data_IF_359787280482
#
_entry.id   IF_359787280482
#
_cell.length_a   1.000
_cell.length_b   1.000
_cell.length_c   1.000
_cell.angle_alpha   90.00
_cell.angle_beta   90.00
_cell.angle_gamma   90.00
#
_symmetry.space_group_name_H-M   'P 1'
#
loop_
_entity.id
_entity.type
_entity.pdbx_description
1 polymer ?
#
# COMPACT_ATOMS: atom_id res chain seq x y z
N UNK A 1 6.72 0.29 9.35
CA UNK A 1 7.37 0.24 8.00
C UNK A 1 8.42 1.19 7.56
N UNK A 2 9.44 0.56 6.74
CA UNK A 2 10.76 1.07 6.65
C UNK A 2 10.53 1.88 4.72
N UNK A 3 10.03 3.10 5.09
CA UNK A 3 9.58 3.38 3.78
C UNK A 3 11.02 4.59 3.21
N UNK A 4 12.00 4.04 3.62
CA UNK A 4 13.45 4.71 2.87
C UNK A 4 13.45 5.19 1.56
N UNK A 5 13.52 6.45 0.99
CA UNK A 5 13.84 6.74 -0.41
C UNK A 5 14.77 7.48 -0.96
N UNK A 6 15.68 7.61 -0.24
CA UNK A 6 17.13 8.08 -0.10
C UNK A 6 18.34 7.72 0.90
N UNK A 7 19.50 8.22 0.64
CA UNK A 7 21.08 7.47 1.42
C UNK A 7 21.12 6.05 1.04
N UNK A 8 21.70 5.37 1.92
CA UNK A 8 21.70 4.35 1.83
C UNK A 8 20.81 2.98 2.35
N UNK A 9 19.83 2.46 1.42
CA UNK A 9 18.82 2.29 1.82
C UNK A 9 18.66 0.54 2.41
N UNK A 10 20.05 0.09 1.79
CA UNK A 10 20.10 -1.33 2.43
C UNK A 10 20.47 -1.45 3.93
N UNK A 11 22.03 -0.29 3.98
CA UNK A 11 22.04 0.20 5.23
C UNK A 11 21.33 0.30 6.57
N UNK A 12 20.28 1.17 5.89
CA UNK A 12 19.71 1.90 6.81
C UNK A 12 18.55 0.74 7.24
N UNK A 13 17.84 0.14 6.33
CA UNK A 13 16.70 -0.84 6.22
C UNK A 13 17.34 -2.07 7.31
N UNK A 14 18.91 -2.71 7.18
CA UNK A 14 20.03 -3.66 7.86
C UNK A 14 19.72 -3.35 9.62
N UNK A 15 20.28 -1.73 9.86
CA UNK A 15 19.83 -1.16 11.28
C UNK A 15 18.70 -0.95 11.53
N UNK A 16 17.65 -0.92 11.12
CA UNK A 16 16.24 -0.94 11.52
C UNK A 16 15.91 -2.28 11.95
N UNK A 17 16.06 -3.35 11.34
CA UNK A 17 15.62 -4.46 11.39
C UNK A 17 16.44 -5.20 12.51
N UNK A 18 17.12 -4.97 12.30
CA UNK A 18 18.52 -5.65 13.69
C UNK A 18 18.06 -4.67 15.13
N UNK A 19 17.55 -3.82 15.07
CA UNK A 19 17.06 -2.94 16.53
C UNK A 19 15.44 -3.20 16.48
N UNK A 20 14.88 -3.75 15.46
CA UNK A 20 13.18 -3.65 15.66
C UNK A 20 12.63 -5.28 16.51
N UNK A 21 11.59 -5.22 17.53
CA UNK A 21 11.52 -6.07 18.05
C UNK A 21 10.04 -6.14 17.67
N UNK A 22 9.67 -5.65 16.73
CA UNK A 22 7.85 -5.30 15.47
C UNK A 22 8.20 -5.91 14.52
N UNK A 23 7.15 -6.44 13.91
CA UNK A 23 7.51 -6.92 12.07
C UNK A 23 7.61 -5.40 11.55
N UNK A 24 8.38 -5.21 10.74
CA UNK A 24 9.02 -4.46 9.56
C UNK A 24 8.50 -4.79 7.98
N UNK A 25 7.47 -3.85 7.82
CA UNK A 25 6.91 -4.05 6.64
C UNK A 25 7.89 -2.85 5.47
N UNK A 26 7.80 -3.03 4.29
CA UNK A 26 8.30 -2.33 2.86
C UNK A 26 8.06 -2.09 1.88
N UNK A 27 8.24 -1.08 0.75
CA UNK A 27 7.73 -1.15 -0.67
C UNK A 27 8.81 -1.26 -1.47
N UNK A 28 9.13 -2.37 -1.99
CA UNK A 28 10.56 -2.91 -2.73
C UNK A 28 10.95 -2.16 -3.93
N UNK A 29 9.75 -1.54 -4.76
CA UNK A 29 9.46 -1.00 -5.48
C UNK A 29 10.15 0.83 -5.49
N UNK A 30 10.67 0.92 -4.25
CA UNK A 30 10.85 2.54 -3.88
C UNK A 30 12.69 2.25 -3.57
N UNK A 31 13.30 1.35 -4.07
CA UNK A 31 14.80 1.09 -3.70
C UNK A 31 15.39 0.63 -5.04
N UNK A 32 14.43 -0.44 -5.74
CA UNK A 32 14.48 -0.80 -7.46
C UNK A 32 13.93 0.46 -8.20
N UNK A 33 13.33 1.55 -8.13
CA UNK A 33 13.15 2.31 -9.28
C UNK A 33 14.54 3.55 -8.20
N UNK A 34 14.97 3.54 -6.99
CA UNK A 34 15.88 5.05 -6.93
C UNK A 34 17.58 4.27 -7.56
N UNK A 35 17.39 2.80 -7.45
CA UNK A 35 19.11 2.54 -8.05
C UNK A 35 18.96 2.18 -10.04
N UNK A 36 17.58 2.22 -10.05
CA UNK A 36 17.07 2.39 -11.62
C UNK A 36 17.34 3.67 -11.90
N UNK A 37 17.44 4.61 -11.47
CA UNK A 37 17.97 6.17 -11.74
C UNK A 37 19.23 5.76 -11.85
N UNK A 38 20.12 5.36 -11.09
CA UNK A 38 21.40 5.38 -10.81
C UNK A 38 22.34 4.61 -11.70
N UNK A 39 21.62 3.15 -12.23
CA UNK A 39 22.18 2.81 -13.16
C UNK A 39 21.88 3.03 -14.68
N UNK A 40 20.37 3.45 -14.98
CA UNK A 40 19.60 3.52 -16.12
C UNK A 40 19.56 4.99 -16.84
N UNK A 41 19.42 5.77 -15.54
CA UNK A 41 19.06 7.14 -15.84
C UNK A 41 17.87 7.67 -15.77
N UNK A 42 17.41 6.49 -15.44
CA UNK A 42 15.33 7.02 -14.87
C UNK A 42 14.80 5.61 -14.81
N UNK A 43 13.82 6.04 -14.08
CA UNK A 43 13.14 4.90 -12.95
C UNK A 43 12.33 3.93 -13.93
N UNK A 44 11.69 4.56 -15.07
CA UNK A 44 10.85 4.18 -16.22
C UNK A 44 11.88 2.86 -17.10
N UNK A 45 12.89 2.87 -16.74
CA UNK A 45 13.80 2.05 -16.88
C UNK A 45 14.34 0.86 -16.10
N UNK A 46 13.57 0.74 -15.14
CA UNK A 46 13.82 -0.15 -13.95
C UNK A 46 13.63 -1.74 -15.18
N UNK A 47 13.82 -2.52 -14.98
CA UNK A 47 14.19 -3.97 -15.49
C UNK A 47 12.70 -4.75 -14.45
N UNK A 48 12.14 -5.65 -15.01
CA UNK A 48 11.37 -6.60 -14.34
C UNK A 48 12.42 -7.17 -13.19
N UNK A 49 13.68 -7.94 -13.27
CA UNK A 49 14.87 -8.31 -12.83
C UNK A 49 15.12 -7.61 -11.41
N UNK A 50 15.45 -6.36 -11.86
CA UNK A 50 15.54 -5.14 -10.95
C UNK A 50 14.86 -5.37 -9.60
N UNK A 51 13.47 -5.07 -10.12
CA UNK A 51 12.30 -5.24 -9.21
C UNK A 51 12.64 -6.38 -8.23
N UNK A 52 12.41 -7.16 -8.56
CA UNK A 52 12.03 -8.76 -7.87
C UNK A 52 13.31 -9.23 -7.31
N UNK A 53 14.99 -8.39 -8.00
CA UNK A 53 15.70 -8.48 -6.85
C UNK A 53 15.61 -7.33 -5.52
N UNK A 54 15.25 -6.33 -5.88
CA UNK A 54 14.91 -5.97 -4.63
C UNK A 54 13.76 -6.76 -3.36
N UNK A 55 12.83 -7.18 -4.19
CA UNK A 55 12.27 -8.10 -3.05
C UNK A 55 12.82 -8.99 -2.81
N UNK A 56 13.42 -9.63 -2.85
CA UNK A 56 14.48 -10.89 -2.84
C UNK A 56 15.49 -10.09 -1.92
N UNK A 57 16.10 -9.26 -1.80
CA UNK A 57 17.25 -8.65 -1.04
C UNK A 57 16.64 -8.37 0.59
N UNK A 58 15.23 -7.21 -0.08
CA UNK A 58 14.42 -6.92 1.13
C UNK A 58 14.45 -8.32 2.33
N UNK A 59 13.40 -9.39 1.69
CA UNK A 59 12.99 -10.69 2.09
C UNK A 59 14.31 -10.80 2.83
N UNK A 60 15.48 -11.22 2.47
CA UNK A 60 16.79 -11.87 2.52
C UNK A 60 17.33 -11.35 3.74
N UNK A 61 17.54 -9.97 3.76
CA UNK A 61 17.28 -9.07 5.35
C UNK A 61 16.58 -9.23 6.29
N UNK A 62 15.54 -10.02 6.16
CA UNK A 62 14.37 -10.59 6.95
C UNK A 62 13.14 -9.39 6.93
N UNK A 63 12.64 -8.87 5.91
CA UNK A 63 11.47 -8.06 5.65
C UNK A 63 10.54 -8.91 6.54
N UNK A 64 9.46 -8.46 7.40
CA UNK A 64 8.61 -9.54 7.74
C UNK A 64 7.08 -9.26 6.70
N UNK A 65 6.96 -8.29 5.93
CA UNK A 65 5.86 -8.03 4.81
C UNK A 65 6.52 -7.40 3.61
N UNK A 66 5.46 -7.32 2.80
CA UNK A 66 6.21 -6.83 1.54
C UNK A 66 4.86 -5.95 0.58
N UNK A 67 4.82 -4.74 1.04
CA UNK A 67 3.62 -3.95 -0.42
C UNK A 67 4.16 -4.04 -1.50
N UNK A 68 3.42 -4.89 -2.61
CA UNK A 68 3.53 -5.15 -3.77
C UNK A 68 2.12 -5.05 -4.49
N UNK A 69 2.31 -3.90 -5.65
CA UNK A 69 1.35 -2.83 -5.74
C UNK A 69 0.77 -4.09 -7.46
N UNK A 70 0.96 -5.14 -7.14
CA UNK A 70 0.25 -6.19 -7.97
C UNK A 70 -0.98 -5.89 -8.86
N UNK A 71 -2.16 -5.44 -8.24
CA UNK A 71 -3.34 -4.84 -9.08
C UNK A 71 -3.55 -3.75 -9.93
N UNK A 72 -2.39 -2.82 -9.88
CA UNK A 72 -2.32 -1.70 -10.91
C UNK A 72 -1.90 -2.45 -11.98
N UNK A 73 -3.46 -2.59 -13.05
CA UNK A 73 -3.18 -3.63 -14.29
C UNK A 73 -3.68 -2.64 -15.55
N UNK A 74 -3.31 -2.82 -16.56
CA UNK A 74 -3.41 -2.07 -17.47
C UNK A 74 -5.12 -1.57 -17.65
N UNK A 75 -5.68 -2.81 -17.23
CA UNK A 75 -7.57 -2.09 -17.22
C UNK A 75 -7.53 -1.60 -16.40
N UNK A 76 -7.00 -1.46 -14.98
CA UNK A 76 -7.06 -0.55 -13.77
C UNK A 76 -7.28 1.19 -14.78
N UNK A 77 -5.24 1.02 -15.63
CA UNK A 77 -5.17 2.54 -15.86
C UNK A 77 -6.59 2.78 -16.98
N UNK A 78 -7.23 2.09 -18.05
CA UNK A 78 -7.92 1.87 -18.77
C UNK A 78 -8.98 2.41 -17.94
N UNK A 79 -9.84 2.14 -16.69
CA UNK A 79 -10.95 2.43 -16.17
C UNK A 79 -10.14 3.97 -15.61
N UNK A 80 -9.29 4.50 -15.13
CA UNK A 80 -8.91 5.86 -14.77
C UNK A 80 -9.34 6.60 -15.28
N UNK A 81 -8.70 6.47 -16.61
CA UNK A 81 -8.30 7.54 -18.11
C UNK A 81 -9.82 7.52 -18.23
N UNK A 82 -10.62 6.44 -18.43
CA UNK A 82 -11.61 6.96 -18.97
C UNK A 82 -12.84 7.44 -17.86
N UNK A 83 -12.76 7.76 -16.27
CA UNK A 83 -13.66 8.28 -15.57
C UNK A 83 -13.33 9.73 -15.48
N UNK A 84 -11.41 9.14 -15.04
CA UNK A 84 -10.44 10.77 -15.04
C UNK A 84 -10.98 10.60 -12.77
N UNK A 85 -9.61 11.32 -12.43
CA UNK A 85 -9.66 11.48 -11.43
C UNK A 85 -9.61 13.33 -10.63
N UNK A 86 -9.59 14.07 -9.71
CA UNK A 86 -8.72 15.00 -9.19
C UNK A 86 -7.97 14.85 -9.01
N UNK A 87 -7.64 14.25 -8.05
CA UNK A 87 -6.07 13.75 -7.24
C UNK A 87 -5.68 12.64 -8.09
N UNK A 88 -6.14 12.23 -8.84
CA UNK A 88 -5.48 11.51 -10.13
C UNK A 88 -4.70 10.00 -9.28
N UNK A 89 -2.99 9.71 -9.42
CA UNK A 89 -2.71 8.70 -8.58
C UNK A 89 -1.94 9.01 -7.57
N UNK A 90 -2.41 8.88 -6.28
CA UNK A 90 -1.90 9.18 -5.14
C UNK A 90 -0.71 8.33 -4.46
N UNK A 91 -1.02 6.69 -5.20
CA UNK A 91 0.14 6.10 -4.59
C UNK A 91 1.37 6.48 -5.05
N UNK A 92 2.60 6.26 -4.34
CA UNK A 92 4.00 6.49 -5.04
C UNK A 92 4.03 5.10 -5.76
N UNK A 93 4.12 3.95 -5.05
CA UNK A 93 4.09 2.42 -6.05
C UNK A 93 3.77 2.86 -7.17
N UNK A 94 2.10 3.14 -7.08
CA UNK A 94 1.27 2.71 -7.78
C UNK A 94 1.86 3.65 -9.48
N UNK A 95 2.72 4.87 -8.90
CA UNK A 95 3.02 6.20 -9.76
C UNK A 95 3.87 5.47 -10.71
N UNK A 96 4.77 4.85 -9.89
CA UNK A 96 6.12 4.23 -10.26
C UNK A 96 5.34 2.90 -11.44
N UNK A 97 4.89 1.78 -10.95
CA UNK A 97 4.42 0.96 -12.03
C UNK A 97 3.77 1.89 -13.44
N UNK A 98 2.90 2.93 -13.09
CA UNK A 98 1.99 3.18 -14.29
C UNK A 98 3.13 3.83 -15.22
N UNK A 99 3.89 4.87 -14.60
CA UNK A 99 5.04 5.02 -15.39
C UNK A 99 5.56 3.87 -16.09
N UNK A 100 6.01 3.19 -15.75
CA UNK A 100 6.98 1.93 -15.74
C UNK A 100 6.47 1.39 -17.03
N UNK A 101 4.63 0.81 -17.12
CA UNK A 101 3.89 0.25 -17.94
C UNK A 101 3.55 1.32 -19.14
N UNK A 102 3.38 1.78 -19.16
CA UNK A 102 3.42 3.28 -20.06
C UNK A 102 4.35 3.30 -20.78
N UNK A 103 5.54 3.75 -20.36
CA UNK A 103 7.00 4.02 -21.33
C UNK A 103 7.64 2.43 -21.43
N UNK A 104 7.25 1.15 -20.94
CA UNK A 104 7.43 0.18 -21.73
C UNK A 104 6.68 -0.60 -22.33
N UNK A 105 5.45 -0.17 -22.64
CA UNK A 105 3.92 -0.76 -23.48
C UNK A 105 3.94 -2.12 -23.12
N UNK A 106 3.97 -2.21 -21.50
CA UNK A 106 3.78 -3.84 -21.20
C UNK A 106 2.87 -3.72 -19.82
N UNK A 107 2.46 -5.34 -19.59
CA UNK A 107 1.50 -5.38 -18.05
C UNK A 107 2.55 -5.36 -16.63
N UNK A 108 2.29 -4.81 -16.00
CA UNK A 108 2.33 -4.57 -14.82
C UNK A 108 3.40 -6.09 -14.07
N UNK A 109 4.59 -5.71 -14.21
CA UNK A 109 5.43 -7.56 -13.84
C UNK A 109 5.31 -8.17 -12.76
N UNK A 110 4.78 -7.53 -11.43
CA UNK A 110 4.31 -7.89 -10.31
C UNK A 110 2.94 -8.72 -10.37
N UNK A 111 2.21 -8.58 -11.88
CA UNK A 111 0.85 -9.02 -12.20
C UNK A 111 1.32 -9.94 -13.35
N UNK A 112 2.05 -9.81 -14.01
CA UNK A 112 2.20 -10.81 -15.06
C UNK A 112 3.02 -11.95 -14.39
N UNK A 113 4.03 -11.77 -13.53
CA UNK A 113 5.16 -12.81 -12.96
C UNK A 113 4.55 -12.86 -11.42
N UNK A 114 3.46 -12.95 -11.22
CA UNK A 114 2.87 -13.18 -10.04
C UNK A 114 3.51 -14.49 -9.05
N UNK A 115 3.66 -15.72 -9.73
CA UNK A 115 4.21 -16.43 -9.65
C UNK A 115 5.72 -16.78 -8.95
N UNK A 116 6.20 -16.04 -9.66
CA UNK A 116 7.78 -15.60 -8.76
C UNK A 116 7.58 -14.95 -7.99
N UNK A 117 6.98 -14.05 -7.41
CA UNK A 117 6.60 -13.34 -6.26
C UNK A 117 6.24 -14.58 -5.22
N UNK A 118 5.24 -15.20 -5.34
CA UNK A 118 5.27 -16.48 -4.53
C UNK A 118 5.91 -17.18 -4.14
N UNK A 119 6.69 -17.52 -5.42
CA UNK A 119 8.09 -18.21 -4.97
C UNK A 119 9.23 -17.68 -3.94
N UNK A 120 9.31 -16.34 -3.67
CA UNK A 120 10.20 -15.30 -3.04
C UNK A 120 9.30 -15.42 -1.59
N UNK A 121 8.14 -15.48 -1.69
CA UNK A 121 7.03 -15.08 -0.75
C UNK A 121 7.01 -16.98 0.39
N UNK A 122 7.30 -17.79 -0.33
CA UNK A 122 7.57 -19.17 0.15
C UNK A 122 8.91 -19.49 0.83
N UNK A 123 9.93 -18.73 0.00
CA UNK A 123 11.34 -18.94 0.12
C UNK A 123 11.83 -18.48 1.23
N UNK A 124 11.19 -17.26 2.13
CA UNK A 124 11.93 -16.37 2.71
C UNK A 124 10.56 -16.38 3.93
N UNK A 125 9.08 -16.84 3.80
CA UNK A 125 8.33 -16.57 5.00
C UNK A 125 7.80 -15.21 4.76
N UNK A 126 8.13 -14.50 3.78
CA UNK A 126 7.06 -13.11 3.57
C UNK A 126 5.69 -13.11 3.69
N UNK A 127 5.09 -12.13 4.35
CA UNK A 127 3.80 -11.89 3.99
C UNK A 127 3.34 -10.87 2.48
N UNK A 128 2.94 -11.01 1.90
CA UNK A 128 2.49 -10.17 0.90
C UNK A 128 1.11 -9.18 1.16
N UNK A 129 1.68 -7.96 1.29
CA UNK A 129 0.51 -6.78 1.90
C UNK A 129 0.59 -6.42 0.06
N UNK A 130 -0.89 -6.91 -0.20
CA UNK A 130 -1.18 -6.06 -1.56
C UNK A 130 -1.79 -5.00 -1.62
N UNK A 131 -0.80 -3.69 -2.51
CA UNK A 131 -0.77 -2.72 -2.29
C UNK A 131 -2.19 -2.24 -2.89
N UNK A 132 -2.56 -1.13 -2.26
CA UNK A 132 -3.94 -0.06 -3.16
C UNK A 132 -3.33 1.07 -4.32
N UNK A 133 -2.29 0.64 -5.29
CA UNK A 133 -1.83 1.69 -6.18
C UNK A 133 -3.04 2.59 -7.02
N UNK A 134 -4.28 2.13 -6.98
CA UNK A 134 -5.75 3.13 -7.40
C UNK A 134 -6.21 3.26 -6.02
N UNK A 135 -5.62 3.37 -4.93
CA UNK A 135 -6.28 4.24 -4.00
C UNK A 135 -7.05 5.68 -4.16
N UNK A 136 -7.71 6.15 -3.52
CA UNK A 136 -8.65 7.55 -3.88
C UNK A 136 -7.45 8.48 -2.68
N UNK A 137 -7.32 9.54 -3.52
CA UNK A 137 -6.58 10.63 -2.94
C UNK A 137 -7.09 11.66 -2.66
N UNK A 138 -8.39 12.04 -2.82
CA UNK A 138 -9.24 13.10 -2.07
C UNK A 138 -11.00 12.41 -2.17
N UNK A 139 -11.85 12.69 -1.11
CA UNK A 139 -13.16 12.49 -1.31
C UNK A 139 -13.76 12.35 -2.97
N UNK A 140 -14.07 13.65 -3.89
CA UNK A 140 -14.05 13.59 -5.17
C UNK A 140 -14.02 11.90 -5.83
N UNK A 141 -12.83 11.06 -5.50
CA UNK A 141 -12.07 9.61 -6.10
C UNK A 141 -12.25 8.97 -5.41
N UNK A 142 -13.62 8.96 -4.51
CA UNK A 142 -13.35 7.47 -3.53
C UNK A 142 -14.53 6.82 -4.09
N UNK A 143 -14.56 5.74 -3.74
CA UNK A 143 -15.07 4.29 -4.70
C UNK A 143 -15.05 4.43 -6.22
N UNK A 144 -14.24 4.75 -7.04
CA UNK A 144 -14.64 5.22 -8.32
C UNK A 144 -13.87 3.62 -9.01
N UNK A 145 -14.00 3.88 -10.35
CA UNK A 145 -13.76 2.29 -10.90
C UNK A 145 -12.30 1.88 -10.94
N UNK A 146 -11.66 2.67 -10.89
CA UNK A 146 -10.07 2.34 -10.63
C UNK A 146 -9.58 1.76 -9.63
N UNK A 147 -10.46 2.19 -8.56
CA UNK A 147 -10.16 1.59 -6.99
C UNK A 147 -10.83 0.42 -6.89
N UNK A 148 -12.04 -0.16 -7.59
CA UNK A 148 -13.26 -1.27 -7.53
C UNK A 148 -12.21 -2.05 -8.45
N UNK A 149 -11.75 -1.89 -9.59
CA UNK A 149 -11.41 -2.69 -10.83
C UNK A 149 -9.48 -3.31 -10.09
N UNK A 150 -8.77 -2.21 -9.42
CA UNK A 150 -7.62 -3.03 -8.50
C UNK A 150 -8.29 -3.61 -7.58
N UNK A 151 -9.09 -3.30 -6.57
CA UNK A 151 -9.64 -4.40 -5.57
C UNK A 151 -9.95 -5.84 -6.00
N UNK A 152 -10.55 -5.97 -7.05
CA UNK A 152 -11.23 -7.40 -7.70
C UNK A 152 -10.17 -7.91 -7.99
N UNK A 153 -8.95 -7.13 -8.64
CA UNK A 153 -7.95 -8.08 -9.20
C UNK A 153 -6.80 -8.39 -7.80
N UNK A 154 -7.00 -7.57 -6.96
CA UNK A 154 -6.41 -8.23 -5.64
C UNK A 154 -7.23 -9.35 -4.76
N UNK A 155 -8.49 -9.56 -5.17
CA UNK A 155 -9.16 -10.60 -5.07
C UNK A 155 -8.58 -11.95 -5.44
N UNK A 156 -8.61 -11.82 -7.40
CA UNK A 156 -7.96 -12.73 -7.68
C UNK A 156 -6.54 -13.48 -7.28
N UNK A 157 -5.42 -12.40 -6.79
CA UNK A 157 -4.13 -12.19 -6.37
C UNK A 157 -4.68 -13.48 -5.14
N UNK A 158 -5.68 -12.96 -4.48
CA UNK A 158 -5.29 -13.53 -3.00
C UNK A 158 -5.91 -14.73 -2.99
N UNK A 159 -6.53 -15.13 -3.99
CA UNK A 159 -7.22 -16.90 -4.11
C UNK A 159 -5.66 -17.51 -4.40
N UNK A 160 -4.75 -16.89 -5.24
CA UNK A 160 -3.55 -17.62 -5.79
C UNK A 160 -2.95 -17.62 -4.71
N UNK A 161 -2.49 -16.53 -3.80
CA UNK A 161 -1.80 -16.61 -2.70
C UNK A 161 -2.02 -17.81 -1.69
N UNK A 162 -3.26 -17.97 -0.93
CA UNK A 162 -3.68 -18.60 -0.63
C UNK A 162 -3.71 -20.12 -1.29
N UNK A 163 -3.54 -20.09 -2.76
CA UNK A 163 -3.58 -21.48 -3.20
C UNK A 163 -2.48 -21.88 -2.76
N UNK A 164 -1.44 -21.05 -2.86
CA UNK A 164 0.23 -21.37 -2.97
C UNK A 164 1.11 -21.32 -1.54
N UNK A 165 -0.36 -21.59 -0.53
CA UNK A 165 0.08 -21.22 0.80
C UNK A 165 1.14 -19.98 1.63
N UNK A 166 0.67 -19.25 0.76
CA UNK A 166 1.62 -17.75 0.94
C UNK A 166 0.79 -16.55 2.06
N UNK A 167 1.09 -16.17 2.82
CA UNK A 167 0.31 -15.35 3.83
C UNK A 167 -0.08 -13.90 2.98
N UNK A 168 -0.91 -13.52 3.26
CA UNK A 168 -1.61 -12.39 2.39
C UNK A 168 -2.60 -11.48 3.22
N UNK A 169 -2.17 -10.12 3.15
CA UNK A 169 -3.39 -9.22 3.35
C UNK A 169 -3.20 -8.44 2.19
N UNK A 170 -4.27 -7.19 2.52
CA UNK A 170 -4.72 -6.58 1.07
C UNK A 170 -4.99 -4.69 1.74
N UNK A 171 -4.48 -4.13 1.10
CA UNK A 171 -4.46 -2.50 1.09
C UNK A 171 -5.91 -1.95 0.63
N UNK A 172 -5.67 -1.10 1.38
CA UNK A 172 -7.10 -0.16 1.41
C UNK A 172 -7.18 1.19 1.31
N UNK A 173 -8.18 1.93 0.64
CA UNK A 173 -8.63 3.59 0.58
C UNK A 173 -7.72 4.45 1.55
N UNK A 174 -7.11 5.62 1.25
CA UNK A 174 -6.83 6.48 1.85
C UNK A 174 -8.08 7.99 1.96
N UNK A 175 -8.77 8.43 1.08
CA UNK A 175 -9.49 9.69 1.76
C UNK A 175 -11.38 8.73 1.38
N UNK A 176 -11.47 8.98 1.94
CA UNK A 176 -13.43 8.10 1.95
C UNK A 176 -14.12 8.95 3.01
N UNK A 177 -15.76 9.31 2.43
CA UNK A 177 -16.25 10.02 3.08
C UNK A 177 -17.02 9.26 4.11
N UNK A 178 -17.48 9.12 5.11
CA UNK A 178 -18.04 8.14 6.54
C UNK A 178 -18.91 7.34 5.59
N UNK A 179 -19.40 7.59 4.94
CA UNK A 179 -21.00 6.89 4.61
C UNK A 179 -20.61 5.43 3.42
N UNK A 180 -19.26 5.80 3.04
CA UNK A 180 -18.80 4.48 2.62
C UNK A 180 -17.59 3.90 2.88
N UNK A 181 -17.20 3.99 4.70
CA UNK A 181 -15.99 3.16 4.81
C UNK A 181 -16.70 1.65 5.10
N UNK A 182 -17.92 1.76 5.66
CA UNK A 182 -18.49 0.29 6.20
C UNK A 182 -18.49 -0.55 4.64
N UNK A 183 -19.49 0.17 3.95
CA UNK A 183 -19.40 -0.57 2.49
C UNK A 183 -18.07 -0.35 1.74
N UNK A 184 -16.75 -0.18 1.92
CA UNK A 184 -15.46 -0.72 1.34
C UNK A 184 -14.95 -1.86 1.90
N UNK A 185 -15.31 -1.80 3.03
CA UNK A 185 -14.57 -3.18 4.19
C UNK A 185 -15.04 -4.08 3.75
N UNK A 186 -16.77 -4.00 4.01
CA UNK A 186 -17.72 -5.18 3.68
C UNK A 186 -17.28 -5.51 1.96
N UNK A 187 -16.69 -4.59 1.11
CA UNK A 187 -16.97 -5.23 -0.33
C UNK A 187 -15.38 -5.92 -0.35
N UNK A 188 -14.15 -5.29 0.49
CA UNK A 188 -12.65 -6.39 0.32
C UNK A 188 -13.07 -7.24 1.01
N UNK A 189 -13.88 -7.51 1.87
CA UNK A 189 -14.16 -8.96 2.98
C UNK A 189 -14.75 -9.46 1.80
N UNK A 190 -15.82 -9.64 1.13
CA UNK A 190 -16.47 -10.16 0.21
C UNK A 190 -15.37 -10.81 -0.97
N UNK A 191 -14.63 -9.79 -2.05
CA UNK A 191 -13.60 -10.06 -2.85
C UNK A 191 -12.67 -11.03 -2.55
N UNK A 192 -12.06 -10.20 -1.32
CA UNK A 192 -10.81 -10.98 -0.48
C UNK A 192 -10.84 -11.62 0.28
N UNK A 193 -11.99 -12.74 0.11
CA UNK A 193 -12.36 -13.90 1.11
C UNK A 193 -11.73 -13.72 2.39
N UNK A 194 -12.24 -12.53 2.93
CA UNK A 194 -12.15 -12.18 4.37
C UNK A 194 -10.71 -12.27 4.55
N UNK A 195 -9.55 -12.28 4.02
CA UNK A 195 -8.31 -11.56 4.32
C UNK A 195 -8.47 -10.50 5.13
N UNK A 196 -6.92 -10.65 5.83
CA UNK A 196 -7.11 -9.10 6.20
C UNK A 196 -6.57 -7.59 5.67
N UNK A 197 -7.48 -6.84 6.36
CA UNK A 197 -7.45 -5.89 5.35
C UNK A 197 -6.61 -4.48 6.33
N UNK A 198 -5.67 -3.75 5.55
CA UNK A 198 -5.29 -2.87 6.06
C UNK A 198 -5.41 -1.70 5.26
N UNK A 199 -5.76 -0.41 6.08
CA UNK A 199 -6.34 0.95 5.42
C UNK A 199 -5.46 1.77 5.80
N UNK A 200 -4.93 2.84 5.17
CA UNK A 200 -4.82 4.11 5.52
C UNK A 200 -5.21 5.33 5.91
N UNK A 201 -5.74 5.32 7.04
CA UNK A 201 -6.63 6.31 7.54
C UNK A 201 -8.04 5.45 8.37
N UNK A 202 -9.08 5.80 6.65
CA UNK A 202 -9.44 6.89 5.73
C UNK A 202 -9.35 8.28 6.29
N UNK A 203 -9.21 9.10 5.59
CA UNK A 203 -9.09 10.42 5.59
C UNK A 203 -11.29 10.77 5.61
N UNK A 204 -11.65 11.06 6.46
CA UNK A 204 -13.17 11.60 6.02
C UNK A 204 -13.55 13.00 5.92
N UNK A 205 -12.74 13.64 5.58
CA UNK A 205 -12.63 14.94 4.91
C UNK A 205 -11.09 15.78 4.62
N UNK A 206 -11.34 16.72 3.49
CA UNK A 206 -10.08 16.75 2.80
C UNK A 206 -9.62 18.01 3.34
N UNK A 207 -10.21 18.89 4.06
CA UNK A 207 -9.87 20.17 4.47
C UNK A 207 -9.28 20.35 6.02
N UNK A 208 -8.45 19.03 6.27
CA UNK A 208 -7.79 18.97 7.48
C UNK A 208 -6.44 18.85 7.53
N UNK A 209 -5.80 19.78 6.69
CA UNK A 209 -4.36 19.27 6.60
C UNK A 209 -3.78 20.12 7.40
N UNK A 210 -2.91 19.29 8.29
CA UNK A 210 -2.10 19.91 9.72
C UNK A 210 -2.88 19.16 10.82
N UNK A 211 -4.13 18.33 10.31
CA UNK A 211 -5.02 17.91 11.47
C UNK A 211 -5.62 16.46 10.60
N UNK A 212 -4.63 15.52 9.91
CA UNK A 212 -5.47 14.72 9.27
C UNK A 212 -4.91 13.27 9.96
N UNK A 213 -4.07 13.51 11.34
CA UNK A 213 -3.97 12.08 11.90
C UNK A 213 -5.70 12.08 12.51
N UNK A 214 -6.27 13.18 13.16
CA UNK A 214 -8.01 13.28 13.09
C UNK A 214 -8.93 12.71 12.09
N UNK A 215 -8.97 13.75 11.45
CA UNK A 215 -9.62 13.03 9.91
C UNK A 215 -9.67 11.70 9.98
N UNK A 216 -8.59 11.16 9.63
CA UNK A 216 -8.11 9.64 10.09
C UNK A 216 -8.37 8.58 10.83
N UNK A 217 -8.35 9.16 12.12
CA UNK A 217 -8.28 8.29 13.52
C UNK A 217 -10.42 8.08 13.59
N UNK A 218 -10.91 8.88 12.77
CA UNK A 218 -12.28 9.43 12.50
C UNK A 218 -12.65 8.18 12.03
N UNK A 219 -11.98 8.04 10.25
CA UNK A 219 -12.50 7.02 9.50
C UNK A 219 -12.10 5.73 10.09
N UNK A 220 -10.63 5.44 10.51
CA UNK A 220 -9.98 4.57 11.10
C UNK A 220 -10.71 3.63 12.04
N UNK A 221 -11.17 4.56 13.20
CA UNK A 221 -12.20 3.86 14.11
C UNK A 221 -13.65 2.95 13.40
N UNK A 222 -14.47 3.91 12.66
CA UNK A 222 -15.29 3.36 11.60
C UNK A 222 -15.02 2.21 10.48
N UNK A 223 -13.41 1.99 9.97
CA UNK A 223 -13.04 1.01 9.33
C UNK A 223 -12.94 -0.41 9.86
N UNK A 224 -12.08 -0.11 11.49
CA UNK A 224 -12.24 -1.02 11.93
C UNK A 224 -13.03 -1.67 12.78
N UNK A 225 -14.46 -0.96 13.33
CA UNK A 225 -15.55 -1.54 14.05
C UNK A 225 -16.05 -2.24 12.97
N UNK A 226 -16.09 -1.74 11.61
CA UNK A 226 -16.71 -2.90 10.30
C UNK A 226 -16.30 -3.68 9.72
N UNK A 227 -14.41 -4.04 10.76
CA UNK A 227 -13.87 -5.57 10.54
C UNK A 227 -12.12 -5.16 9.78
N UNK A 228 -11.92 -4.24 9.68
CA UNK A 228 -10.36 -3.93 9.22
C UNK A 228 -9.53 -3.98 10.40
N UNK A 229 -8.30 -4.80 10.18
CA UNK A 229 -7.97 -5.22 10.77
C UNK A 229 -6.27 -4.93 11.11
N UNK A 230 -5.89 -3.87 10.17
CA UNK A 230 -4.64 -3.04 10.31
C UNK A 230 -4.65 -1.48 10.12
N UNK A 231 -4.76 -0.91 11.06
CA UNK A 231 -5.00 1.01 10.25
C UNK A 231 -3.40 1.43 10.50
N UNK A 232 -3.12 2.06 9.27
CA UNK A 232 -2.06 2.77 9.06
C UNK A 232 -2.18 4.27 9.67
N UNK A 233 -1.01 4.70 10.48
CA UNK A 233 -1.41 5.86 11.17
C UNK A 233 -1.14 6.62 10.14
N UNK A 234 -1.68 8.09 9.79
CA UNK A 234 -1.42 9.49 9.28
C UNK A 234 -1.27 10.42 10.29
N UNK A 235 -0.56 10.98 9.78
CA UNK A 235 0.75 12.03 11.11
C UNK A 235 -0.28 13.34 10.79
N UNK A 236 -0.08 14.37 11.71
CA UNK A 236 -0.51 16.08 11.59
C UNK A 236 0.61 16.36 10.55
N UNK A 237 1.56 16.16 10.09
CA UNK A 237 2.40 16.39 8.54
C UNK A 237 1.90 15.70 7.32
N UNK A 238 0.26 14.61 7.70
CA UNK A 238 0.36 14.43 6.10
C UNK A 238 -0.48 15.62 4.97
N UNK A 239 0.35 15.20 3.39
CA UNK A 239 -0.09 16.72 2.23
C UNK A 239 0.82 17.51 3.35
N UNK A 240 1.62 17.88 3.75
CA UNK A 240 2.61 19.36 4.34
C UNK A 240 4.13 18.78 4.40
N UNK A 241 4.64 17.83 4.99
CA UNK A 241 6.10 17.51 4.90
C UNK A 241 6.49 16.21 5.48
N UNK A 242 7.76 15.93 5.29
CA UNK A 242 8.43 14.66 5.90
C UNK A 242 7.51 14.77 8.06
N UNK A 243 7.42 13.94 8.44
CA UNK A 243 6.86 14.41 10.21
C UNK A 243 7.97 14.21 10.72
N UNK A 244 7.97 14.62 12.25
CA UNK A 244 9.10 14.84 13.35
C UNK A 244 8.71 13.66 14.21
N UNK A 245 9.18 13.62 15.45
CA UNK A 245 9.32 13.08 16.06
C UNK A 245 7.65 12.90 16.72
N UNK A 246 7.72 14.46 17.35
CA UNK A 246 5.97 15.03 18.02
C UNK A 246 5.17 14.06 17.06
N UNK A 247 5.17 14.52 15.50
CA UNK A 247 4.16 13.98 14.40
C UNK A 247 4.05 12.84 14.66
N UNK A 248 4.88 11.83 14.75
CA UNK A 248 4.55 10.24 14.45
C UNK A 248 4.09 9.63 16.16
N UNK A 249 4.45 10.58 17.16
CA UNK A 249 3.86 9.92 18.44
C UNK A 249 2.66 10.36 18.33
N UNK A 250 2.06 11.58 17.97
CA UNK A 250 0.55 12.22 17.53
C UNK A 250 -0.44 11.14 16.82
N UNK A 251 0.04 10.77 15.65
CA UNK A 251 -0.28 9.97 14.77
C UNK A 251 -0.43 8.04 15.75
N UNK A 252 0.60 7.52 16.03
CA UNK A 252 0.26 6.49 16.92
C UNK A 252 -0.72 6.72 18.16
N UNK A 253 -0.75 7.64 18.88
CA UNK A 253 -1.64 7.87 19.58
C UNK A 253 -2.87 7.65 19.27
N UNK A 254 -3.88 8.59 18.10
CA UNK A 254 -4.48 8.95 17.79
C UNK A 254 -4.93 7.80 16.85
N UNK A 255 -4.49 6.89 15.87
CA UNK A 255 -4.43 5.07 15.74
C UNK A 255 -4.41 4.34 16.66
N UNK A 256 -4.20 4.40 17.53
CA UNK A 256 -4.41 3.23 18.91
C UNK A 256 -5.49 3.65 19.48
N UNK A 257 -5.90 4.65 19.76
CA UNK A 257 -7.06 5.01 20.59
C UNK A 257 -7.96 4.47 19.68
N UNK A 258 -8.26 5.34 17.92
CA UNK A 258 -9.19 4.64 17.33
C UNK A 258 -9.05 3.18 17.20
N UNK A 259 -8.64 2.16 17.21
CA UNK A 259 -8.44 0.52 17.18
C UNK A 259 -8.85 0.29 18.12
N UNK A 260 -8.38 1.04 19.96
CA UNK A 260 -9.19 0.34 20.97
C UNK A 260 -10.59 1.19 20.66
N UNK A 261 -11.60 2.02 20.00
CA UNK A 261 -12.65 2.21 20.15
C UNK A 261 -13.36 1.34 19.42
N UNK A 262 -12.67 0.66 18.43
CA UNK A 262 -13.35 -0.29 17.72
C UNK A 262 -13.43 -1.76 18.77
N UNK A 263 -12.11 -1.88 19.00
CA UNK A 263 -12.31 -3.41 19.87
C UNK A 263 -13.56 -3.43 21.17
N UNK A 264 -14.08 -2.00 20.95
CA UNK A 264 -15.08 -1.82 22.54
C UNK A 264 -16.79 -2.46 21.72
N UNK A 265 -17.09 -2.10 20.36
CA UNK A 265 -18.07 -2.34 19.76
C UNK A 265 -18.47 -4.07 19.03
#
# INVERSE_FOLDING_TARGET
MDLSTGGDISAIRQAIITSSSVPIGTVPIYQAGIEAIERHGAIVKMTADDLFAAIEEHARDGVDFVTVHCGVTRSAIDRLKQQGRVADVVSRGGAFLIGWMLYNERENPLYEQYDRLLEIAIEFDVTLSLGDGMRPGCLADATDRAQVEELLTLGELVQRAQEAGVQVMVEGPGHLPLNQIETNVRLQKAVCKGVPFYVLGPLVTDIGAGYDHITGAIGGAIAAAAGTDFLCYVTPSEHLSLPDFEDVRQGVIASRIAAHAADIV
#
